data_IF_070919576507
#
_entry.id   IF_070919576507
#
_cell.length_a   1.000
_cell.length_b   1.000
_cell.length_c   1.000
_cell.angle_alpha   90.00
_cell.angle_beta   90.00
_cell.angle_gamma   90.00
#
_symmetry.space_group_name_H-M   'P 1'
#
loop_
_entity.id
_entity.type
_entity.pdbx_description
1 polymer ?
#
# COMPACT_ATOMS: atom_id res chain seq x y z
N UNK A 1 49.96 -7.66 -40.97
CA UNK A 1 49.67 -8.85 -42.17
C UNK A 1 50.75 -9.47 -42.80
N UNK A 2 50.67 -11.05 -43.22
CA UNK A 2 51.18 -11.29 -44.49
C UNK A 2 50.95 -10.19 -45.44
N UNK A 3 52.20 -10.21 -46.29
CA UNK A 3 52.14 -9.76 -47.61
C UNK A 3 52.42 -10.65 -48.54
N UNK A 4 51.39 -11.24 -49.53
CA UNK A 4 51.78 -11.87 -51.00
C UNK A 4 53.14 -11.19 -51.45
N UNK A 5 54.40 -11.91 -52.10
CA UNK A 5 55.05 -11.09 -52.71
C UNK A 5 55.27 -11.76 -54.03
N UNK A 6 55.38 -10.71 -55.38
CA UNK A 6 54.82 -11.12 -56.70
C UNK A 6 53.92 -12.29 -57.44
N UNK A 7 53.16 -11.17 -56.87
CA UNK A 7 51.16 -11.37 -57.01
C UNK A 7 50.46 -10.06 -58.07
N UNK A 8 50.06 -10.81 -58.91
CA UNK A 8 49.39 -9.37 -60.29
C UNK A 8 48.43 -8.84 -59.79
N UNK A 9 47.54 -9.48 -58.68
CA UNK A 9 46.61 -9.11 -57.84
C UNK A 9 46.36 -9.77 -56.72
N UNK A 10 45.81 -8.98 -55.78
CA UNK A 10 45.44 -8.81 -54.61
C UNK A 10 44.66 -8.48 -53.73
N UNK A 11 43.65 -10.13 -53.34
CA UNK A 11 41.96 -9.32 -52.83
C UNK A 11 41.64 -10.72 -51.56
N UNK A 12 41.05 -9.91 -50.93
CA UNK A 12 40.97 -10.30 -49.49
C UNK A 12 39.55 -9.67 -48.79
N UNK A 13 39.78 -10.51 -47.40
CA UNK A 13 38.12 -10.09 -46.40
C UNK A 13 38.96 -9.56 -45.63
N UNK A 14 38.51 -8.22 -45.11
CA UNK A 14 38.67 -8.03 -43.50
C UNK A 14 37.49 -8.23 -42.52
N UNK A 15 37.64 -8.98 -41.70
CA UNK A 15 36.20 -9.68 -41.14
C UNK A 15 36.47 -9.10 -39.68
N UNK A 16 35.35 -8.51 -39.04
CA UNK A 16 35.15 -8.10 -37.57
C UNK A 16 34.43 -8.93 -36.68
N UNK A 17 34.97 -9.84 -35.91
CA UNK A 17 34.24 -10.99 -35.32
C UNK A 17 34.03 -10.40 -33.82
N UNK A 18 33.12 -10.51 -32.85
CA UNK A 18 33.20 -9.88 -31.55
C UNK A 18 31.75 -11.37 -30.82
N UNK A 19 32.00 -11.68 -29.55
CA UNK A 19 30.76 -12.47 -28.79
C UNK A 19 30.15 -11.03 -27.95
N UNK A 20 30.64 -9.90 -27.59
CA UNK A 20 29.36 -8.98 -27.18
C UNK A 20 29.06 -8.27 -28.16
N UNK A 21 28.04 -7.30 -27.70
CA UNK A 21 27.57 -6.27 -28.43
C UNK A 21 28.36 -4.81 -28.12
N UNK A 22 28.39 -4.42 -29.31
CA UNK A 22 29.55 -3.16 -29.14
C UNK A 22 28.45 -1.89 -30.09
N UNK A 23 28.58 -0.67 -29.62
CA UNK A 23 27.91 0.16 -30.36
C UNK A 23 29.19 0.65 -31.60
N UNK A 24 29.05 0.51 -32.65
CA UNK A 24 29.76 1.07 -33.69
C UNK A 24 29.83 2.33 -34.44
N UNK A 25 30.76 2.69 -34.54
CA UNK A 25 30.91 4.41 -35.10
C UNK A 25 30.93 3.65 -36.68
N UNK A 26 30.70 4.71 -37.34
CA UNK A 26 31.37 4.73 -38.42
C UNK A 26 32.70 4.71 -39.29
N UNK A 27 33.12 3.81 -39.78
CA UNK A 27 34.69 3.49 -39.95
C UNK A 27 34.82 4.60 -41.05
N UNK A 28 36.02 4.88 -40.32
CA UNK A 28 37.41 5.21 -41.35
C UNK A 28 37.84 4.73 -42.32
N UNK A 29 37.93 4.41 -43.05
CA UNK A 29 38.63 3.66 -44.35
C UNK A 29 38.91 4.52 -45.39
N UNK A 30 40.20 4.20 -45.75
CA UNK A 30 41.48 5.14 -46.51
C UNK A 30 42.16 3.69 -47.22
N UNK A 31 41.88 3.91 -48.56
CA UNK A 31 42.20 2.59 -50.04
C UNK A 31 40.50 2.36 -50.24
N UNK A 32 40.92 1.30 -51.06
CA UNK A 32 39.68 0.50 -51.87
C UNK A 32 39.43 -0.74 -51.01
N UNK A 33 38.31 -0.20 -50.20
CA UNK A 33 37.86 -1.18 -48.82
C UNK A 33 36.27 -1.22 -49.59
N UNK A 34 35.48 -2.17 -49.69
CA UNK A 34 33.78 -1.93 -50.24
C UNK A 34 33.10 -3.03 -48.83
N UNK A 35 32.43 -2.57 -48.34
CA UNK A 35 31.42 -2.98 -47.16
C UNK A 35 30.88 -3.79 -47.67
N UNK A 36 30.97 -5.17 -47.00
CA UNK A 36 30.21 -6.12 -47.13
C UNK A 36 28.96 -6.50 -46.17
N UNK A 37 27.50 -7.04 -46.47
CA UNK A 37 27.23 -7.22 -45.45
C UNK A 37 27.53 -8.87 -45.18
N UNK A 38 27.26 -9.37 -43.96
CA UNK A 38 27.45 -10.82 -43.63
C UNK A 38 27.18 -11.87 -44.37
N UNK A 39 26.14 -11.88 -45.41
CA UNK A 39 25.32 -12.41 -46.11
C UNK A 39 26.09 -12.54 -47.56
N UNK A 40 27.18 -11.94 -47.83
CA UNK A 40 27.60 -11.60 -49.07
C UNK A 40 29.19 -12.19 -49.15
N UNK A 41 29.55 -12.61 -47.75
CA UNK A 41 30.66 -13.11 -47.42
C UNK A 41 30.59 -14.77 -47.85
N UNK A 42 31.88 -15.38 -48.64
CA UNK A 42 31.70 -16.56 -49.29
C UNK A 42 31.30 -17.60 -48.06
N UNK A 43 31.06 -19.01 -48.01
CA UNK A 43 30.55 -19.54 -46.86
C UNK A 43 31.50 -20.04 -46.32
N UNK A 44 32.39 -20.29 -46.60
CA UNK A 44 34.27 -21.08 -46.70
C UNK A 44 34.85 -20.30 -45.55
N UNK A 45 34.70 -18.72 -45.49
CA UNK A 45 35.07 -18.17 -44.35
C UNK A 45 33.88 -17.46 -43.68
N UNK A 46 32.45 -17.69 -43.80
CA UNK A 46 31.86 -17.44 -42.58
C UNK A 46 31.55 -18.87 -41.42
N UNK A 47 31.86 -19.83 -42.46
CA UNK A 47 32.09 -20.68 -41.13
C UNK A 47 33.32 -21.52 -40.00
N UNK A 48 34.13 -19.85 -40.65
CA UNK A 48 35.90 -20.20 -39.79
C UNK A 48 35.62 -19.89 -38.46
N UNK A 49 34.36 -19.13 -37.86
CA UNK A 49 33.72 -18.49 -36.81
C UNK A 49 32.38 -18.68 -36.05
N UNK A 50 32.78 -18.90 -34.59
CA UNK A 50 31.46 -19.29 -34.49
C UNK A 50 31.12 -18.27 -33.31
N UNK A 51 31.39 -17.02 -33.56
CA UNK A 51 30.93 -15.75 -32.90
C UNK A 51 30.55 -14.80 -34.33
N UNK A 52 29.25 -13.74 -33.60
CA UNK A 52 29.03 -12.96 -34.69
C UNK A 52 29.77 -12.11 -35.39
N UNK A 53 29.55 -11.43 -36.74
CA UNK A 53 30.04 -11.00 -37.71
C UNK A 53 29.82 -9.71 -37.15
N UNK A 54 30.61 -8.94 -36.67
CA UNK A 54 30.24 -7.33 -36.59
C UNK A 54 30.14 -6.32 -37.74
N UNK A 55 31.34 -6.54 -38.62
CA UNK A 55 31.43 -5.71 -39.86
C UNK A 55 32.30 -6.99 -40.63
N UNK A 56 31.94 -6.70 -42.10
CA UNK A 56 33.07 -7.42 -43.18
C UNK A 56 33.71 -6.04 -44.72
N UNK A 57 34.29 -6.15 -44.64
CA UNK A 57 35.07 -5.29 -45.80
C UNK A 57 35.86 -6.09 -46.53
N UNK A 58 35.70 -6.13 -47.89
CA UNK A 58 36.58 -6.67 -49.09
C UNK A 58 37.48 -5.43 -49.45
N UNK A 59 38.89 -5.74 -50.06
CA UNK A 59 39.46 -5.18 -50.33
C UNK A 59 40.49 -6.06 -51.73
N UNK A 60 40.70 -5.45 -52.56
CA UNK A 60 41.67 -5.03 -54.02
C UNK A 60 42.83 -4.65 -54.20
N UNK A 61 43.24 -3.77 -53.47
CA UNK A 61 44.52 -3.83 -53.30
C UNK A 61 45.54 -3.47 -51.74
N UNK A 62 45.72 -4.13 -52.09
CA UNK A 62 47.54 -4.55 -50.89
C UNK A 62 47.44 -3.29 -49.60
N UNK A 63 46.72 -2.00 -49.49
CA UNK A 63 47.50 -1.00 -48.98
C UNK A 63 45.67 -0.37 -48.70
N UNK A 64 45.43 -0.62 -47.58
CA UNK A 64 44.44 -0.05 -46.86
C UNK A 64 44.53 -0.02 -45.03
N UNK A 65 43.57 1.27 -44.94
CA UNK A 65 43.67 1.52 -43.57
C UNK A 65 42.25 1.97 -42.79
N UNK A 66 41.98 0.53 -41.77
CA UNK A 66 40.78 0.62 -41.47
C UNK A 66 40.37 0.79 -39.87
N UNK A 67 39.68 2.27 -39.59
CA UNK A 67 39.81 2.90 -38.38
C UNK A 67 38.43 2.44 -37.60
N UNK A 68 38.15 1.74 -37.28
CA UNK A 68 36.61 1.45 -36.55
C UNK A 68 37.08 1.74 -34.75
N UNK A 69 35.73 2.30 -34.41
CA UNK A 69 35.89 2.65 -32.65
C UNK A 69 34.60 1.85 -32.42
N UNK A 70 35.14 0.61 -31.64
CA UNK A 70 33.99 -0.03 -31.00
C UNK A 70 34.10 0.25 -29.21
N UNK A 71 32.64 0.33 -28.90
CA UNK A 71 32.67 0.76 -27.59
C UNK A 71 31.50 0.06 -27.31
N UNK A 72 32.01 -0.92 -26.11
CA UNK A 72 31.01 -2.15 -25.86
C UNK A 72 29.85 -1.32 -25.58
N UNK A 73 28.94 -1.73 -25.74
CA UNK A 73 27.79 -1.75 -24.94
C UNK A 73 27.73 -1.85 -23.72
N UNK A 74 28.37 -1.12 -22.61
CA UNK A 74 28.14 -1.47 -21.26
C UNK A 74 26.83 -1.90 -21.00
N UNK A 75 26.73 -2.99 -20.19
CA UNK A 75 25.14 -3.58 -20.26
C UNK A 75 24.81 -2.85 -19.18
N UNK A 76 24.52 -1.39 -19.56
CA UNK A 76 23.29 -0.44 -19.02
C UNK A 76 21.95 -0.76 -19.28
N UNK A 77 21.71 -1.86 -18.88
CA UNK A 77 19.98 -2.28 -18.63
C UNK A 77 19.68 -3.60 -18.72
N UNK A 78 21.05 -4.73 -18.32
CA UNK A 78 20.40 -5.88 -17.72
C UNK A 78 20.92 -5.54 -16.12
N UNK A 79 19.42 -5.24 -15.27
CA UNK A 79 19.16 -5.20 -14.08
C UNK A 79 20.17 -7.00 -13.93
N UNK A 80 21.53 -6.81 -12.73
CA UNK A 80 22.10 -7.73 -12.83
C UNK A 80 21.50 -8.55 -11.74
N UNK A 81 20.71 -8.16 -10.87
CA UNK A 81 19.82 -8.68 -9.91
C UNK A 81 18.01 -7.60 -9.59
N UNK A 82 17.47 -8.43 -9.76
CA UNK A 82 15.68 -7.79 -10.04
C UNK A 82 14.94 -8.78 -9.13
N UNK A 83 14.23 -8.35 -7.91
CA UNK A 83 12.85 -9.07 -7.33
C UNK A 83 11.92 -8.60 -7.95
N UNK A 84 11.75 -10.16 -8.87
CA UNK A 84 10.23 -10.28 -9.60
C UNK A 84 8.94 -10.38 -8.18
N UNK A 85 9.27 -10.47 -6.84
CA UNK A 85 8.39 -10.71 -5.98
C UNK A 85 8.51 -10.42 -4.73
N UNK A 86 8.09 -9.36 -3.98
CA UNK A 86 8.38 -9.44 -2.54
C UNK A 86 7.36 -9.54 -1.61
N UNK A 87 7.05 -10.22 -0.80
CA UNK A 87 6.01 -10.90 0.60
C UNK A 87 6.70 -10.38 1.48
N UNK A 88 5.74 -9.29 2.01
CA UNK A 88 6.12 -8.84 3.69
C UNK A 88 4.87 -9.22 5.00
N UNK A 89 4.96 -9.82 5.86
CA UNK A 89 4.18 -10.36 6.39
C UNK A 89 4.94 -9.88 8.31
N UNK A 90 3.77 -8.71 8.44
CA UNK A 90 4.39 -7.77 9.82
C UNK A 90 3.26 -8.17 11.11
N UNK A 91 3.49 -8.30 12.26
CA UNK A 91 2.51 -9.05 12.85
C UNK A 91 2.70 -7.69 13.73
N UNK A 92 1.90 -7.19 14.26
CA UNK A 92 1.60 -6.03 15.70
C UNK A 92 1.24 -6.83 17.02
N UNK A 93 1.84 -7.10 18.03
CA UNK A 93 1.17 -7.54 18.89
C UNK A 93 0.90 -6.42 19.97
N UNK A 94 0.30 -6.55 21.27
CA UNK A 94 -0.92 -5.49 21.94
C UNK A 94 0.04 -5.13 22.68
N UNK A 95 1.60 -5.21 23.05
CA UNK A 95 2.58 -4.37 23.80
C UNK A 95 3.07 -3.29 22.99
N UNK A 96 2.90 -3.25 21.58
CA UNK A 96 3.54 -2.53 20.75
C UNK A 96 4.60 -3.03 20.25
N UNK A 97 4.81 -4.23 20.21
CA UNK A 97 5.86 -5.13 18.95
C UNK A 97 5.54 -5.66 18.06
N UNK A 98 6.19 -5.51 16.71
CA UNK A 98 6.37 -5.92 15.73
C UNK A 98 7.60 -6.79 15.00
N UNK A 99 6.77 -7.80 14.60
CA UNK A 99 7.88 -8.96 13.96
C UNK A 99 7.28 -8.59 12.58
N UNK A 100 8.24 -8.97 11.39
CA UNK A 100 8.04 -8.46 10.10
C UNK A 100 9.05 -9.83 9.63
N UNK A 101 8.57 -10.85 8.75
CA UNK A 101 9.14 -11.83 8.13
C UNK A 101 8.44 -11.38 6.36
N UNK A 102 10.00 -10.94 5.49
CA UNK A 102 9.92 -10.79 4.17
C UNK A 102 10.54 -11.14 3.78
N UNK A 103 10.13 -11.88 2.76
CA UNK A 103 10.86 -12.64 1.51
C UNK A 103 10.25 -12.36 0.26
N UNK A 104 11.53 -12.44 -0.19
CA UNK A 104 11.94 -11.94 -1.83
C UNK A 104 12.42 -13.01 -3.11
N UNK A 105 11.59 -13.13 -4.09
CA UNK A 105 12.05 -13.87 -5.19
C UNK A 105 12.81 -12.97 -6.15
N UNK A 106 13.79 -13.62 -6.01
CA UNK A 106 14.84 -12.63 -6.50
C UNK A 106 15.46 -13.02 -8.24
N UNK A 107 15.96 -12.78 -9.27
CA UNK A 107 16.79 -13.01 -10.34
C UNK A 107 18.03 -12.80 -10.37
N UNK A 108 18.73 -13.61 -10.40
CA UNK A 108 20.25 -12.72 -9.62
C UNK A 108 21.36 -13.60 -11.28
N UNK A 109 22.11 -12.33 -11.47
CA UNK A 109 22.44 -12.78 -13.02
C UNK A 109 24.40 -12.68 -12.61
N UNK A 110 24.45 -13.01 -11.14
CA UNK A 110 26.12 -13.14 -11.16
C UNK A 110 26.38 -12.28 -9.57
N UNK A 111 25.43 -11.87 -8.74
CA UNK A 111 25.87 -11.30 -7.82
C UNK A 111 26.19 -12.38 -6.73
N UNK A 112 26.68 -12.30 -5.87
CA UNK A 112 27.59 -13.01 -4.66
C UNK A 112 26.30 -13.22 -3.71
N UNK A 113 26.10 -11.37 -3.64
CA UNK A 113 25.23 -10.94 -1.94
C UNK A 113 23.80 -10.53 -2.62
N UNK A 114 23.09 -10.63 -1.73
CA UNK A 114 21.67 -10.05 -1.61
C UNK A 114 22.15 -8.53 -0.55
N UNK A 115 22.00 -7.78 -1.10
CA UNK A 115 21.94 -6.33 -0.24
C UNK A 115 20.78 -5.84 0.57
N UNK A 116 21.13 -6.18 1.96
CA UNK A 116 19.36 -5.30 2.43
C UNK A 116 19.90 -4.10 3.20
N UNK A 117 19.58 -3.24 3.98
CA UNK A 117 19.66 -2.26 4.88
C UNK A 117 18.29 -2.20 5.76
N UNK A 118 18.84 -2.33 7.08
CA UNK A 118 18.11 -2.14 7.90
C UNK A 118 18.15 -0.39 8.96
N UNK A 119 17.53 -0.26 9.39
CA UNK A 119 16.78 1.17 10.18
C UNK A 119 18.01 0.90 11.72
N UNK A 120 18.27 1.51 12.00
CA UNK A 120 19.88 1.34 13.55
C UNK A 120 18.96 0.74 14.39
N UNK A 121 17.41 0.66 14.74
CA UNK A 121 16.83 0.29 15.92
C UNK A 121 16.37 -1.22 15.34
N UNK A 122 16.91 -1.65 14.20
CA UNK A 122 16.13 -3.34 13.91
C UNK A 122 16.88 -4.25 13.94
N UNK A 123 16.59 -5.24 14.56
CA UNK A 123 17.42 -6.47 14.75
C UNK A 123 16.64 -7.75 13.84
N UNK A 124 18.09 -8.22 12.90
CA UNK A 124 17.77 -9.27 12.18
C UNK A 124 18.42 -10.30 12.88
N UNK A 125 16.84 -11.40 13.18
CA UNK A 125 16.32 -12.69 14.16
C UNK A 125 17.28 -13.86 12.60
N UNK A 126 16.98 -13.84 11.94
CA UNK A 126 16.95 -15.18 10.53
C UNK A 126 16.85 -14.63 9.48
N UNK A 127 18.02 -15.09 8.57
CA UNK A 127 18.27 -14.86 7.42
C UNK A 127 18.03 -16.57 7.01
N UNK A 128 17.10 -16.66 5.59
CA UNK A 128 17.34 -18.13 4.96
C UNK A 128 17.42 -17.89 3.46
N UNK A 129 17.68 -18.32 2.68
CA UNK A 129 18.16 -18.71 1.39
C UNK A 129 18.03 -20.09 0.63
N UNK A 130 16.74 -19.97 -0.04
CA UNK A 130 16.60 -21.31 -0.52
C UNK A 130 15.88 -22.52 0.81
N UNK A 131 15.22 -21.31 1.40
CA UNK A 131 15.07 -22.68 2.87
C UNK A 131 15.77 -22.72 3.73
N UNK A 132 16.85 -22.69 3.53
CA UNK A 132 17.82 -23.13 4.18
C UNK A 132 18.60 -21.69 5.10
N UNK A 133 18.84 -22.12 6.05
CA UNK A 133 19.62 -21.25 6.94
C UNK A 133 20.85 -20.27 6.59
N UNK A 134 21.20 -18.91 6.31
CA UNK A 134 22.52 -18.42 6.65
C UNK A 134 22.93 -17.95 6.96
N UNK A 135 24.47 -17.12 7.16
CA UNK A 135 24.34 -16.29 7.99
C UNK A 135 24.97 -15.16 7.02
N UNK A 136 24.27 -14.15 7.56
CA UNK A 136 24.60 -12.79 6.93
C UNK A 136 25.91 -12.10 7.49
N UNK A 137 26.70 -11.21 6.09
CA UNK A 137 27.47 -10.82 6.52
C UNK A 137 26.83 -9.01 6.57
N UNK A 138 27.32 -8.47 8.38
CA UNK A 138 26.84 -7.14 8.39
C UNK A 138 27.95 -6.09 8.92
N UNK A 139 27.94 -5.15 7.55
CA UNK A 139 28.51 -4.13 7.62
C UNK A 139 27.97 -2.96 7.75
N UNK A 140 28.14 -2.31 8.87
CA UNK A 140 27.04 -1.18 10.19
C UNK A 140 25.45 -1.48 9.52
N UNK A 141 24.62 -1.11 8.96
CA UNK A 141 23.32 -0.94 8.58
C UNK A 141 23.22 -2.25 7.73
N UNK A 142 23.92 -2.07 6.51
CA UNK A 142 24.16 -3.01 5.33
C UNK A 142 24.28 -4.49 5.75
N UNK A 143 23.58 -5.58 5.31
CA UNK A 143 23.57 -7.10 5.74
C UNK A 143 23.80 -7.68 4.29
N UNK A 144 24.34 -8.44 4.09
CA UNK A 144 25.09 -8.54 3.05
C UNK A 144 24.35 -10.56 2.92
N UNK A 145 23.27 -10.88 2.42
CA UNK A 145 22.88 -11.98 2.39
C UNK A 145 23.48 -12.72 1.25
N UNK A 146 24.30 -13.81 2.00
CA UNK A 146 25.08 -14.70 0.45
C UNK A 146 23.81 -15.65 -0.44
N UNK A 147 23.91 -15.67 -1.44
CA UNK A 147 23.48 -16.29 -2.50
C UNK A 147 24.17 -17.38 -3.16
N UNK A 148 23.54 -18.74 -3.52
CA UNK A 148 24.50 -19.33 -3.54
C UNK A 148 24.70 -19.17 -5.05
N UNK A 149 25.75 -19.60 -5.72
CA UNK A 149 26.38 -19.75 -6.90
C UNK A 149 25.97 -21.13 -7.72
N UNK A 150 26.07 -20.48 -9.41
CA UNK A 150 25.68 -21.71 -10.56
C UNK A 150 24.57 -21.79 -11.24
N UNK A 151 23.31 -20.99 -10.48
CA UNK A 151 21.90 -21.28 -10.74
C UNK A 151 21.34 -20.53 -11.58
N UNK A 152 20.50 -20.96 -12.49
CA UNK A 152 20.18 -20.82 -14.07
C UNK A 152 19.74 -19.36 -13.58
N UNK A 153 20.06 -18.29 -13.97
CA UNK A 153 19.52 -16.57 -13.74
C UNK A 153 18.03 -16.26 -13.91
N UNK A 154 17.40 -17.41 -14.73
CA UNK A 154 16.34 -17.10 -14.75
C UNK A 154 15.10 -17.46 -13.52
N UNK A 155 15.72 -18.49 -12.75
CA UNK A 155 15.53 -19.26 -11.42
C UNK A 155 14.63 -18.64 -11.00
N UNK A 156 13.72 -17.97 -9.91
CA UNK A 156 13.71 -17.34 -8.69
C UNK A 156 14.43 -18.10 -7.51
N UNK A 157 15.20 -17.23 -7.05
CA UNK A 157 15.82 -17.43 -5.26
C UNK A 157 14.97 -17.00 -4.48
N UNK A 158 14.68 -17.67 -3.34
CA UNK A 158 13.63 -17.32 -2.15
C UNK A 158 14.90 -16.74 -1.23
N UNK A 159 14.79 -15.95 -1.28
CA UNK A 159 15.39 -15.07 0.20
C UNK A 159 14.35 -14.75 1.20
N UNK A 160 14.54 -15.17 2.97
CA UNK A 160 13.38 -14.87 3.73
C UNK A 160 14.44 -14.23 4.71
N UNK A 161 14.07 -13.47 5.48
CA UNK A 161 14.49 -12.12 6.62
C UNK A 161 13.29 -11.86 7.30
N UNK A 162 13.58 -12.95 8.46
CA UNK A 162 12.67 -12.55 10.02
C UNK A 162 13.17 -11.05 10.79
N UNK A 163 13.02 -10.13 10.85
CA UNK A 163 13.44 -8.82 12.23
C UNK A 163 12.23 -8.26 12.58
N UNK A 164 12.79 -7.69 13.75
CA UNK A 164 11.50 -6.71 14.47
C UNK A 164 12.12 -5.22 14.76
N UNK A 165 11.99 -4.35 14.74
CA UNK A 165 12.33 -3.20 15.46
C UNK A 165 12.16 -3.20 16.78
N UNK A 166 13.35 -2.52 17.60
CA UNK A 166 13.21 -2.32 18.90
C UNK A 166 11.95 -1.71 19.81
N UNK A 167 10.91 -2.10 20.46
CA UNK A 167 10.05 -1.44 21.14
C UNK A 167 9.54 -0.44 21.24
N UNK A 168 8.70 1.04 21.04
CA UNK A 168 8.57 2.00 20.79
C UNK A 168 7.60 2.22 21.79
N UNK A 169 7.73 3.35 22.75
CA UNK A 169 6.60 3.08 23.99
C UNK A 169 5.61 3.92 23.89
N UNK A 170 5.27 4.29 22.39
CA UNK A 170 4.13 5.54 22.10
C UNK A 170 3.16 4.45 21.20
N UNK A 171 1.90 5.13 21.68
CA UNK A 171 1.11 4.19 21.08
C UNK A 171 0.93 3.83 19.76
N UNK A 172 1.64 4.98 18.77
CA UNK A 172 1.61 4.80 17.37
C UNK A 172 3.20 3.70 16.43
N UNK A 173 2.16 3.04 15.96
CA UNK A 173 3.50 2.08 15.51
C UNK A 173 3.92 2.36 14.39
N UNK A 174 5.55 2.82 13.93
CA UNK A 174 5.86 3.14 12.85
C UNK A 174 6.59 1.56 12.28
N UNK A 175 5.92 1.17 11.29
CA UNK A 175 6.69 0.43 10.54
C UNK A 175 7.68 0.58 9.07
N UNK A 176 8.90 0.29 9.56
CA UNK A 176 9.40 0.54 7.93
C UNK A 176 10.09 -0.58 7.41
N UNK A 177 9.85 -1.05 5.77
CA UNK A 177 10.60 -1.91 5.35
C UNK A 177 12.21 -1.92 5.01
N UNK A 178 12.80 -3.23 4.91
CA UNK A 178 14.05 -2.88 4.28
C UNK A 178 13.69 -2.03 3.12
N UNK A 179 15.71 -1.53 3.28
CA UNK A 179 16.02 -0.66 1.65
C UNK A 179 16.73 -1.81 1.35
N UNK A 180 16.60 -2.08 -0.13
CA UNK A 180 16.81 -3.47 -0.88
C UNK A 180 17.50 -2.50 -1.95
N UNK A 181 18.80 -3.31 -2.34
CA UNK A 181 19.93 -2.17 -3.96
C UNK A 181 18.85 -3.04 -4.77
N UNK A 182 18.31 -3.93 -4.78
CA UNK A 182 17.56 -4.32 -5.84
C UNK A 182 15.99 -3.81 -6.26
N UNK A 183 15.64 -3.52 -7.58
CA UNK A 183 14.33 -3.06 -7.34
C UNK A 183 13.46 -4.87 -7.46
N UNK A 184 12.03 -4.25 -7.06
CA UNK A 184 11.13 -4.83 -7.01
C UNK A 184 10.18 -4.60 -7.61
N UNK A 185 9.32 -5.81 -8.94
CA UNK A 185 8.86 -5.11 -9.69
C UNK A 185 7.46 -5.37 -8.66
N UNK A 186 6.84 -6.25 -7.71
CA UNK A 186 5.94 -6.15 -7.18
C UNK A 186 6.42 -6.22 -5.43
N UNK A 187 5.10 -5.72 -5.05
CA UNK A 187 5.48 -6.02 -3.49
C UNK A 187 4.56 -6.14 -2.60
N UNK A 188 4.16 -6.64 -1.70
CA UNK A 188 2.48 -7.33 -1.45
C UNK A 188 3.26 -7.10 0.30
N UNK A 189 2.17 -6.23 1.28
CA UNK A 189 2.99 -6.35 2.55
C UNK A 189 1.43 -6.51 3.37
N UNK A 190 1.37 -7.77 4.52
CA UNK A 190 0.23 -7.89 5.01
C UNK A 190 0.70 -7.36 6.08
N UNK A 191 -0.40 -6.29 7.39
CA UNK A 191 -0.05 -6.42 8.40
C UNK A 191 -0.86 -6.78 9.33
N UNK A 192 -0.94 -7.69 10.39
CA UNK A 192 -2.07 -8.05 11.44
C UNK A 192 -1.79 -8.13 12.04
N UNK A 193 -2.78 -7.28 13.32
CA UNK A 193 -2.75 -7.37 14.75
C UNK A 193 -2.52 -8.54 15.72
N UNK A 194 -2.56 -8.20 16.59
CA UNK A 194 -3.26 -9.79 17.70
C UNK A 194 -4.09 -9.70 17.51
N UNK A 195 -4.50 -10.69 18.57
CA UNK A 195 -5.84 -11.12 18.86
C UNK A 195 -6.80 -9.97 19.59
N UNK A 196 -8.30 -9.80 19.45
CA UNK A 196 -8.68 -8.68 20.06
C UNK A 196 -8.76 -7.25 19.52
N UNK A 197 -7.38 -6.89 18.78
CA UNK A 197 -6.65 -6.06 18.14
C UNK A 197 -7.55 -5.54 16.99
N UNK A 198 -7.86 -4.18 16.36
CA UNK A 198 -7.16 -4.07 14.98
C UNK A 198 -6.40 -2.99 14.58
N UNK A 199 -5.79 -3.02 13.37
CA UNK A 199 -4.97 -1.93 12.87
C UNK A 199 -5.47 -0.75 12.18
N UNK A 200 -5.59 0.23 12.37
CA UNK A 200 -6.14 1.70 11.70
C UNK A 200 -5.01 2.76 11.33
N UNK A 201 -4.81 2.46 10.19
CA UNK A 201 -4.23 3.39 9.32
C UNK A 201 -3.90 4.88 9.84
N UNK A 202 -2.52 5.84 9.36
CA UNK A 202 -2.00 7.17 9.83
C UNK A 202 -1.92 8.10 9.13
N UNK A 203 -0.89 7.23 8.51
CA UNK A 203 -0.03 8.04 7.69
C UNK A 203 0.83 6.68 7.00
N UNK A 204 1.56 6.93 5.73
CA UNK A 204 2.30 6.64 5.37
C UNK A 204 2.34 6.23 3.67
N UNK A 205 3.76 5.83 3.02
CA UNK A 205 4.12 6.49 1.41
C UNK A 205 3.59 4.92 1.13
N UNK A 206 2.98 4.25 1.48
CA UNK A 206 2.01 2.85 1.10
C UNK A 206 0.38 3.32 1.55
N UNK A 207 -0.11 3.00 0.30
CA UNK A 207 -1.73 2.86 0.85
C UNK A 207 -2.52 1.57 0.88
N UNK A 208 -3.35 1.59 2.40
CA UNK A 208 -4.11 0.09 1.94
C UNK A 208 -4.83 -0.37 1.02
N UNK A 209 -4.86 -1.33 0.33
CA UNK A 209 -5.35 -1.80 -0.84
C UNK A 209 -7.00 -2.48 -0.13
N UNK A 210 -7.18 -2.54 1.23
CA UNK A 210 -8.16 -2.32 1.68
C UNK A 210 -8.43 -1.80 2.96
N UNK A 211 -9.10 0.02 2.47
CA UNK A 211 -9.02 0.82 2.85
C UNK A 211 -10.24 0.49 4.27
N UNK A 212 -10.54 0.55 5.04
CA UNK A 212 -10.67 0.18 6.09
C UNK A 212 -11.96 1.70 5.98
N UNK A 213 -13.09 2.00 6.54
CA UNK A 213 -13.84 3.17 6.12
C UNK A 213 -13.70 3.55 7.77
N UNK A 214 -13.59 4.97 7.61
CA UNK A 214 -13.73 6.08 8.59
C UNK A 214 -14.78 5.80 9.30
N UNK A 215 -14.77 4.91 10.89
CA UNK A 215 -15.56 4.92 12.20
C UNK A 215 -16.11 6.19 12.86
N UNK A 216 -15.72 7.09 12.44
CA UNK A 216 -15.71 8.61 13.07
C UNK A 216 -17.52 8.65 13.08
N UNK A 217 -18.33 8.38 13.63
CA UNK A 217 -20.04 8.49 13.82
C UNK A 217 -20.14 9.44 12.94
N UNK A 218 -19.59 10.45 12.16
CA UNK A 218 -20.38 11.13 11.28
C UNK A 218 -19.83 10.72 9.91
N UNK A 219 -19.05 9.91 9.67
CA UNK A 219 -18.74 9.28 8.21
C UNK A 219 -19.23 8.05 7.87
N UNK A 220 -19.78 7.82 8.94
CA UNK A 220 -20.68 6.39 8.98
C UNK A 220 -21.95 7.20 8.38
N UNK A 221 -22.96 7.99 8.53
CA UNK A 221 -23.86 8.57 7.96
C UNK A 221 -23.54 9.42 7.02
N UNK A 222 -22.40 9.91 6.29
CA UNK A 222 -22.00 10.26 4.92
C UNK A 222 -22.11 9.57 3.52
N UNK A 223 -21.64 8.24 3.91
CA UNK A 223 -22.01 6.80 3.38
C UNK A 223 -23.23 6.60 2.46
N UNK A 224 -24.00 7.25 2.63
CA UNK A 224 -25.37 6.80 2.06
C UNK A 224 -26.05 5.89 2.47
N UNK A 225 -25.84 5.30 3.61
CA UNK A 225 -26.90 4.08 4.28
C UNK A 225 -28.00 4.38 4.66
N UNK A 226 -29.35 4.29 5.39
CA UNK A 226 -30.29 4.08 5.98
C UNK A 226 -30.42 5.11 6.80
N UNK A 227 -29.39 5.63 7.57
CA UNK A 227 -28.83 6.39 9.00
C UNK A 227 -29.54 7.73 8.13
N UNK A 228 -29.23 8.36 7.36
CA UNK A 228 -29.31 9.90 6.53
C UNK A 228 -30.72 9.85 6.76
N UNK A 229 -31.89 9.15 6.11
CA UNK A 229 -33.22 8.96 6.03
C UNK A 229 -33.81 8.75 7.27
N UNK A 230 -33.07 7.66 7.89
CA UNK A 230 -33.88 8.13 9.04
C UNK A 230 -33.92 9.14 9.68
N UNK A 231 -33.06 10.06 9.85
CA UNK A 231 -32.28 11.19 10.83
C UNK A 231 -33.25 12.01 10.52
N UNK A 232 -33.14 12.48 8.88
CA UNK A 232 -34.32 13.27 8.64
C UNK A 232 -35.66 12.72 8.62
N UNK A 233 -36.17 11.77 8.68
CA UNK A 233 -37.44 11.17 8.96
C UNK A 233 -37.80 11.78 10.62
N UNK A 234 -37.08 11.23 11.41
CA UNK A 234 -36.58 11.66 12.85
C UNK A 234 -36.86 13.06 13.20
N UNK A 235 -36.40 13.70 12.37
CA UNK A 235 -35.94 15.35 12.46
C UNK A 235 -37.56 15.78 11.78
N UNK A 236 -38.03 15.28 10.98
CA UNK A 236 -39.07 16.03 10.44
C UNK A 236 -40.52 15.35 11.36
N UNK A 237 -40.49 14.39 11.79
CA UNK A 237 -41.53 13.81 12.86
C UNK A 237 -41.44 14.49 13.73
N UNK A 238 -40.09 15.02 14.69
CA UNK A 238 -40.80 15.83 15.80
C UNK A 238 -40.83 17.06 15.70
N UNK A 239 -40.17 17.83 14.33
CA UNK A 239 -40.87 19.51 13.95
C UNK A 239 -42.38 18.77 14.21
N UNK A 240 -42.69 18.47 13.49
CA UNK A 240 -44.37 18.05 12.86
C UNK A 240 -45.00 17.58 14.79
N UNK A 241 -44.34 17.20 15.62
CA UNK A 241 -45.04 16.74 16.14
C UNK A 241 -44.81 17.90 17.57
N UNK A 242 -43.65 18.42 17.46
CA UNK A 242 -44.13 20.01 18.47
C UNK A 242 -45.22 21.07 17.79
N UNK A 243 -45.05 20.85 16.29
CA UNK A 243 -46.32 22.01 16.25
C UNK A 243 -47.79 21.46 16.49
N UNK A 244 -48.03 20.27 16.14
CA UNK A 244 -49.26 19.63 17.03
C UNK A 244 -49.22 20.00 18.51
N UNK A 245 -48.05 19.86 18.91
CA UNK A 245 -48.51 19.78 20.21
C UNK A 245 -48.07 21.19 20.98
N UNK A 246 -47.76 21.86 20.44
CA UNK A 246 -48.17 23.77 20.50
C UNK A 246 -49.52 24.06 20.01
N UNK A 247 -50.11 23.12 19.07
CA UNK A 247 -51.39 23.87 18.75
C UNK A 247 -52.67 23.26 19.68
N UNK A 248 -52.26 21.80 20.13
CA UNK A 248 -53.17 21.22 21.48
C UNK A 248 -53.22 22.30 22.97
N UNK A 249 -51.89 22.75 22.68
CA UNK A 249 -51.69 23.43 24.15
C UNK A 249 -52.17 24.77 24.44
N UNK A 250 -52.61 25.20 23.60
CA UNK A 250 -53.55 26.62 23.10
C UNK A 250 -55.04 26.52 24.09
N UNK A 251 -55.67 25.69 23.92
CA UNK A 251 -57.08 24.92 24.18
C UNK A 251 -57.36 24.83 25.94
N UNK A 252 -57.77 26.05 26.43
CA UNK A 252 -58.35 25.50 27.79
C UNK A 252 -59.22 24.38 27.86
N UNK A 253 -58.86 23.43 29.00
CA UNK A 253 -59.59 22.47 29.56
C UNK A 253 -61.34 22.14 29.00
N UNK A 254 -61.29 21.97 27.61
CA UNK A 254 -62.79 21.34 27.32
C UNK A 254 -62.25 20.06 26.37
N UNK A 255 -62.86 19.03 27.04
CA UNK A 255 -62.84 17.18 26.55
C UNK A 255 -63.12 18.04 25.07
N UNK A 256 -62.20 18.14 24.10
CA UNK A 256 -63.25 18.50 22.46
C UNK A 256 -62.02 17.21 21.95
N UNK A 257 -62.87 16.91 21.14
CA UNK A 257 -62.51 15.48 20.45
C UNK A 257 -61.05 15.47 19.72
N UNK A 258 -61.20 16.93 19.19
CA UNK A 258 -60.25 17.40 18.39
C UNK A 258 -58.64 17.34 18.76
N UNK A 259 -58.66 18.46 20.27
CA UNK A 259 -57.48 18.27 21.09
C UNK A 259 -57.02 16.97 21.60
N UNK A 260 -57.62 15.98 22.02
CA UNK A 260 -57.50 14.91 22.23
C UNK A 260 -57.06 13.92 21.35
N UNK A 261 -57.19 13.81 20.09
CA UNK A 261 -56.74 13.24 19.07
C UNK A 261 -55.39 13.75 18.73
N UNK A 262 -55.07 15.27 18.94
CA UNK A 262 -54.34 16.37 18.77
C UNK A 262 -53.03 15.53 19.45
N UNK A 263 -53.32 15.54 20.76
CA UNK A 263 -52.63 15.41 22.04
C UNK A 263 -52.01 13.69 21.56
N UNK A 264 -52.83 12.91 20.96
CA UNK A 264 -52.47 11.31 21.04
C UNK A 264 -51.18 11.37 19.64
N UNK A 265 -51.53 12.05 18.79
CA UNK A 265 -50.80 11.75 17.33
C UNK A 265 -49.54 12.63 17.74
N UNK A 266 -49.45 13.69 18.28
CA UNK A 266 -47.79 14.71 18.71
C UNK A 266 -47.30 13.36 19.63
N UNK A 267 -47.88 12.59 20.77
CA UNK A 267 -47.18 11.58 21.23
C UNK A 267 -46.84 10.38 20.81
N UNK A 268 -47.27 10.07 19.66
CA UNK A 268 -47.37 9.14 18.74
C UNK A 268 -46.11 9.88 18.03
N UNK A 269 -45.95 10.70 17.30
CA UNK A 269 -44.54 11.43 16.56
C UNK A 269 -43.73 11.27 17.50
N UNK A 270 -43.43 12.23 18.75
CA UNK A 270 -42.34 11.82 19.83
C UNK A 270 -41.94 10.87 19.68
N UNK A 271 -42.67 9.38 19.84
CA UNK A 271 -42.27 8.22 20.60
C UNK A 271 -41.43 7.89 18.76
N UNK A 272 -42.12 8.03 17.71
CA UNK A 272 -41.61 8.16 16.81
C UNK A 272 -40.15 8.42 16.18
N UNK A 273 -40.02 9.58 16.71
CA UNK A 273 -38.58 9.83 16.65
C UNK A 273 -37.40 8.72 17.79
N UNK A 274 -38.29 8.96 18.92
CA UNK A 274 -37.09 7.57 19.82
C UNK A 274 -36.61 6.48 18.98
N UNK A 275 -38.24 5.90 18.03
CA UNK A 275 -37.69 4.55 17.81
C UNK A 275 -36.86 4.37 16.11
N UNK A 276 -36.72 6.13 15.47
CA UNK A 276 -36.08 6.11 14.56
C UNK A 276 -34.50 6.54 15.09
N UNK A 277 -34.47 7.09 16.12
CA UNK A 277 -32.86 7.66 16.65
C UNK A 277 -32.63 5.84 16.98
N UNK A 278 -33.00 4.70 17.64
CA UNK A 278 -32.95 3.92 18.03
C UNK A 278 -32.80 2.90 17.18
N UNK A 279 -33.32 3.35 15.83
CA UNK A 279 -32.59 2.47 14.95
C UNK A 279 -31.30 2.58 13.99
N UNK A 280 -31.26 4.38 14.04
CA UNK A 280 -30.23 4.88 13.72
C UNK A 280 -28.76 4.41 14.60
N UNK A 281 -29.08 4.25 15.52
CA UNK A 281 -28.14 3.61 17.13
C UNK A 281 -27.73 2.05 16.39
N UNK A 282 -28.91 1.20 16.45
CA UNK A 282 -29.10 -0.23 15.80
C UNK A 282 -28.27 0.01 14.53
N UNK A 283 -28.28 0.62 13.65
CA UNK A 283 -28.14 0.28 12.29
C UNK A 283 -25.96 0.42 12.88
N UNK A 284 -25.99 1.65 12.98
CA UNK A 284 -24.56 2.08 13.81
C UNK A 284 -23.64 0.92 14.00
N UNK A 285 -24.65 0.29 15.51
CA UNK A 285 -23.78 -1.23 16.20
C UNK A 285 -23.80 -2.26 15.26
N UNK A 286 -24.75 -2.40 14.02
CA UNK A 286 -24.52 -3.52 13.12
C UNK A 286 -23.63 -2.91 11.90
N UNK A 287 -23.49 -2.39 11.69
CA UNK A 287 -22.46 -1.76 10.78
C UNK A 287 -20.62 -1.76 11.69
N UNK A 288 -20.32 -2.06 12.97
CA UNK A 288 -19.87 -1.58 14.03
C UNK A 288 -19.17 -3.08 13.41
N UNK A 289 -20.23 -4.16 13.86
CA UNK A 289 -20.04 -5.53 13.86
C UNK A 289 -20.12 -6.10 12.32
N UNK A 290 -20.55 -5.58 11.57
CA UNK A 290 -19.98 -6.20 10.10
C UNK A 290 -18.41 -5.78 9.55
N UNK A 291 -18.07 -4.76 10.64
CA UNK A 291 -16.63 -3.90 10.42
C UNK A 291 -15.90 -4.97 11.36
N UNK A 292 -15.97 -5.86 12.09
CA UNK A 292 -15.40 -6.50 12.96
C UNK A 292 -15.21 -8.21 12.20
N UNK A 293 -16.39 -8.29 11.19
CA UNK A 293 -16.11 -9.32 10.40
C UNK A 293 -15.06 -9.62 9.19
N UNK A 294 -14.33 -7.61 9.19
CA UNK A 294 -14.01 -7.75 8.43
C UNK A 294 -12.17 -8.04 8.47
N UNK A 295 -10.96 -8.56 7.74
CA UNK A 295 -10.14 -8.65 8.20
C UNK A 295 -9.04 -7.73 9.08
N UNK A 296 -8.53 -8.46 10.48
CA UNK A 296 -8.62 -7.55 11.29
C UNK A 296 -6.82 -6.64 10.52
N UNK A 297 -6.32 -7.22 9.43
CA UNK A 297 -4.92 -6.74 9.42
C UNK A 297 -5.30 -5.80 7.98
N UNK A 298 -4.31 -5.50 7.51
CA UNK A 298 -3.94 -3.62 6.35
C UNK A 298 -3.44 -4.72 5.57
N UNK A 299 -3.59 -4.64 4.32
CA UNK A 299 -3.55 -4.75 3.01
C UNK A 299 -2.25 -3.99 2.14
N UNK A 300 -1.39 -4.10 1.71
CA UNK A 300 -1.01 -3.04 0.98
C UNK A 300 -0.28 -3.43 -0.39
N UNK A 301 -0.23 -2.76 -1.92
CA UNK A 301 0.50 -3.72 -2.64
C UNK A 301 1.15 -2.09 -3.47
N UNK A 302 2.18 -2.68 -3.99
CA UNK A 302 3.34 -1.80 -4.67
C UNK A 302 4.04 -2.30 -5.95
N UNK A 303 3.36 -1.60 -6.74
CA UNK A 303 3.73 -2.29 -8.36
C UNK A 303 5.12 -2.49 -8.66
N UNK A 304 6.03 -1.44 -8.26
CA UNK A 304 7.17 -1.07 -8.83
C UNK A 304 8.02 -0.37 -7.67
N UNK A 305 9.05 -1.01 -6.63
CA UNK A 305 10.20 -0.30 -6.03
C UNK A 305 11.42 0.25 -6.60
N UNK A 306 11.43 1.23 -6.66
CA UNK A 306 13.16 1.31 -7.43
C UNK A 306 13.97 0.76 -5.80
N UNK A 307 15.12 0.80 -6.55
CA UNK A 307 16.32 -0.01 -5.58
C UNK A 307 16.43 1.57 -4.82
N UNK A 308 16.63 1.19 -3.54
CA UNK A 308 16.82 1.95 -2.22
C UNK A 308 15.72 2.62 -1.69
N UNK A 309 14.47 2.26 -2.64
CA UNK A 309 13.13 2.90 -2.10
C UNK A 309 12.75 2.27 -0.85
N UNK A 310 12.50 3.24 0.14
CA UNK A 310 11.28 2.74 1.61
C UNK A 310 9.84 2.79 1.58
N UNK A 311 9.71 1.35 2.14
CA UNK A 311 8.09 1.37 2.40
C UNK A 311 7.88 1.70 3.96
N UNK A 312 7.23 3.03 4.11
CA UNK A 312 7.12 2.99 5.88
C UNK A 312 5.17 3.34 6.06
N UNK A 313 4.58 2.83 7.05
CA UNK A 313 3.73 3.39 7.23
C UNK A 313 3.49 3.51 8.98
N UNK A 314 2.59 3.97 9.18
CA UNK A 314 2.50 4.35 10.83
C UNK A 314 0.83 3.79 10.82
N UNK A 315 0.58 3.34 12.00
CA UNK A 315 -0.76 2.26 12.12
C UNK A 315 -0.94 2.56 13.73
N UNK A 316 -2.04 2.78 14.49
CA UNK A 316 -2.63 2.50 15.74
C UNK A 316 -2.94 1.27 15.53
N UNK A 317 -2.87 0.62 17.22
CA UNK A 317 -3.33 -0.45 17.43
C UNK A 317 -4.89 0.00 18.35
N UNK A 318 -5.68 -0.53 17.65
CA UNK A 318 -7.02 -0.23 19.06
C UNK A 318 -7.44 -1.48 19.45
N UNK A 319 -7.98 -1.51 20.60
CA UNK A 319 -8.53 -2.92 20.78
C UNK A 319 -10.25 -2.57 20.14
N UNK A 320 -9.94 -4.06 19.69
CA UNK A 320 -11.75 -4.19 19.30
C UNK A 320 -12.65 -3.74 19.88
N UNK A 321 -12.92 -4.10 20.91
CA UNK A 321 -14.19 -3.49 22.21
C UNK A 321 -14.22 -2.24 21.95
N UNK A 322 -12.66 -1.33 21.48
CA UNK A 322 -13.17 0.38 21.53
C UNK A 322 -14.24 0.70 20.37
N UNK A 323 -14.65 -0.25 19.94
CA UNK A 323 -15.28 0.40 18.55
C UNK A 323 -16.94 0.67 19.59
N UNK A 324 -17.04 0.59 20.27
CA UNK A 324 -18.40 0.17 21.16
C UNK A 324 -18.03 1.11 22.31
N UNK A 325 -17.18 1.62 22.39
CA UNK A 325 -17.42 2.85 23.04
C UNK A 325 -17.90 4.55 21.93
N UNK A 326 -17.66 4.47 20.96
CA UNK A 326 -17.68 5.58 19.60
C UNK A 326 -19.97 5.46 19.94
N UNK A 327 -20.53 4.54 20.19
CA UNK A 327 -21.45 4.61 20.52
C UNK A 327 -21.92 5.33 21.42
N UNK A 328 -21.45 5.24 22.56
CA UNK A 328 -21.89 5.73 24.25
C UNK A 328 -21.33 7.31 23.85
N UNK A 329 -20.61 7.91 22.54
CA UNK A 329 -20.72 9.49 22.21
C UNK A 329 -22.29 9.91 22.29
N UNK A 330 -22.86 8.98 21.15
CA UNK A 330 -24.55 9.58 21.21
C UNK A 330 -25.40 9.33 22.23
N UNK A 331 -25.02 8.82 23.33
CA UNK A 331 -25.74 7.96 24.20
C UNK A 331 -26.72 9.77 25.04
N UNK A 332 -25.26 10.53 25.47
CA UNK A 332 -25.58 11.85 26.11
C UNK A 332 -26.04 12.85 25.22
N UNK A 333 -26.14 12.84 23.75
CA UNK A 333 -26.83 13.49 22.78
C UNK A 333 -28.49 12.75 23.02
N UNK A 334 -28.68 11.88 22.81
CA UNK A 334 -30.23 11.75 23.09
C UNK A 334 -30.59 11.56 24.70
N UNK A 335 -30.16 11.74 25.67
CA UNK A 335 -30.28 11.85 26.81
C UNK A 335 -30.34 13.61 26.94
N UNK A 336 -29.89 14.50 26.21
CA UNK A 336 -29.98 15.93 26.40
C UNK A 336 -31.17 16.50 25.66
N UNK A 337 -31.39 15.56 24.41
CA UNK A 337 -33.02 16.05 23.51
C UNK A 337 -33.85 15.58 24.36
N UNK A 338 -33.74 14.36 25.07
CA UNK A 338 -35.02 14.11 25.86
C UNK A 338 -35.12 14.90 27.16
N UNK A 339 -34.11 15.34 27.65
CA UNK A 339 -34.23 16.42 28.41
C UNK A 339 -34.79 17.69 28.18
N UNK A 340 -34.16 18.65 26.87
CA UNK A 340 -35.07 19.09 26.12
C UNK A 340 -36.74 18.86 25.41
N UNK A 341 -37.35 17.85 25.38
CA UNK A 341 -38.36 16.87 25.03
C UNK A 341 -39.13 17.20 26.62
N UNK A 342 -39.02 16.70 27.37
CA UNK A 342 -39.52 17.14 28.70
C UNK A 342 -39.94 18.15 29.37
N UNK A 343 -38.66 18.65 29.53
CA UNK A 343 -39.11 20.50 29.50
C UNK A 343 -40.37 21.06 29.45
N UNK A 344 -40.92 20.95 28.08
CA UNK A 344 -41.79 21.56 27.46
C UNK A 344 -43.28 20.70 27.65
N UNK A 345 -43.15 19.77 28.92
CA UNK A 345 -44.22 19.17 29.43
C UNK A 345 -44.57 19.73 30.86
N UNK A 346 -43.41 20.26 31.88
CA UNK A 346 -43.68 21.03 33.04
C UNK A 346 -43.62 22.81 32.85
N UNK A 347 -44.66 22.98 33.55
CA UNK A 347 -45.16 24.29 33.84
C UNK A 347 -44.11 25.07 34.65
N UNK A 348 -43.75 24.59 34.97
CA UNK A 348 -42.73 25.18 36.41
C UNK A 348 -41.50 25.89 35.62
N UNK A 349 -41.09 26.85 36.03
CA UNK A 349 -39.89 27.77 35.45
C UNK A 349 -38.66 27.17 35.97
N UNK A 350 -38.29 26.86 37.12
CA UNK A 350 -37.51 25.66 37.35
C UNK A 350 -36.78 24.95 36.62
N UNK A 351 -38.24 24.19 36.13
CA UNK A 351 -37.64 23.18 35.11
C UNK A 351 -37.53 23.10 34.14
N UNK A 352 -37.89 24.37 33.43
CA UNK A 352 -37.95 25.01 31.82
C UNK A 352 -36.85 25.10 32.01
N UNK A 353 -36.21 26.24 32.85
CA UNK A 353 -34.80 26.61 32.79
C UNK A 353 -33.70 25.52 32.85
N UNK A 354 -33.35 25.20 34.29
CA UNK A 354 -32.92 24.00 34.17
C UNK A 354 -32.78 23.02 32.97
N UNK A 355 -33.68 22.49 32.77
CA UNK A 355 -33.82 21.30 31.34
C UNK A 355 -32.99 21.92 30.72
N UNK A 356 -33.26 23.34 29.97
CA UNK A 356 -32.62 24.12 28.52
C UNK A 356 -31.49 24.13 29.23
N UNK A 357 -30.67 24.27 30.37
CA UNK A 357 -28.93 24.20 30.40
C UNK A 357 -28.69 23.05 30.56
N UNK A 358 -29.18 21.45 31.44
CA UNK A 358 -28.87 20.27 31.20
C UNK A 358 -29.21 19.64 29.83
N UNK A 359 -29.79 20.34 29.25
CA UNK A 359 -30.31 19.41 28.05
C UNK A 359 -28.89 20.21 26.93
N UNK A 360 -28.60 21.63 26.71
CA UNK A 360 -27.30 21.59 26.54
C UNK A 360 -25.72 21.36 27.09
N UNK A 361 -25.93 20.85 27.95
CA UNK A 361 -24.20 20.73 28.46
C UNK A 361 -24.42 18.83 28.08
N UNK A 362 -25.33 18.50 27.67
CA UNK A 362 -25.31 17.29 27.30
C UNK A 362 -24.91 16.94 25.95
N UNK A 363 -25.77 17.49 25.42
CA UNK A 363 -25.53 17.83 23.60
C UNK A 363 -24.18 18.27 23.29
N UNK A 364 -23.30 19.14 23.99
CA UNK A 364 -22.44 19.77 24.30
C UNK A 364 -20.85 18.72 24.32
N UNK A 365 -21.90 18.04 25.70
CA UNK A 365 -20.52 16.52 25.70
C UNK A 365 -20.41 15.75 24.62
N UNK A 366 -20.99 15.73 23.77
CA UNK A 366 -21.03 14.77 22.57
C UNK A 366 -20.27 15.32 21.47
#
# INVERSE_FOLDING_TARGET
GVRPMNVQSEAGYSILIGKERFEQSQPVAEGELIALEPSEIPEEYRLLFDAPILAAYQYSRGRFTLNKRLKPLSRQGSLEQVGDRAAFSTQVSNDGQAVTTATYFLKNRGHAHFEVELEKEVELWEAKVAGRRVIPITQGERILVPLPKGQNPNDPIEVSLKFAPKASDDGEFRVTLPKVGSPLLLANWNVMPDQDYRLDFVAGNALPTNPRPDLSGFAWLKRGGWGLPFLFAALAAFVVGLIVRWGTRSGRYRWDWQNTVGLIIGWLLLLAVFGLLGSVAALGVFADKQFLLVEPGLMFTSSVLKANEVLSITVNNLEADAALYSISIFLPAVVGIGIWVYRFQSDDDVVIKGGLLAGWLFIAWT
#
